data_IF_244048243130
#
_entry.id   IF_244048243130
#
_cell.length_a   1.000
_cell.length_b   1.000
_cell.length_c   1.000
_cell.angle_alpha   90.00
_cell.angle_beta   90.00
_cell.angle_gamma   90.00
#
_symmetry.space_group_name_H-M   'P 1'
#
loop_
_entity.id
_entity.type
_entity.pdbx_description
1 polymer ?
#
# COMPACT_ATOMS: atom_id res chain seq x y z
N UNK A 1 12.85 -26.00 25.91
CA UNK A 1 13.72 -25.01 25.96
C UNK A 1 13.12 -24.02 24.91
N UNK A 2 13.05 -22.46 25.45
CA UNK A 2 12.38 -21.18 25.65
C UNK A 2 12.81 -20.73 24.11
N UNK A 3 12.26 -21.06 22.38
CA UNK A 3 12.69 -20.29 21.75
C UNK A 3 12.55 -19.10 21.59
N UNK A 4 13.12 -18.23 22.28
CA UNK A 4 13.09 -16.18 22.07
C UNK A 4 12.81 -16.35 21.29
N UNK A 5 11.84 -15.60 20.40
CA UNK A 5 11.67 -14.96 18.92
C UNK A 5 12.81 -13.52 18.86
N UNK A 6 13.97 -13.60 18.42
CA UNK A 6 14.22 -12.32 18.40
C UNK A 6 13.49 -11.75 17.18
N UNK A 7 13.11 -10.28 18.07
CA UNK A 7 12.97 -9.26 16.70
C UNK A 7 13.52 -8.72 16.54
N UNK A 8 13.66 -8.15 15.72
CA UNK A 8 14.77 -7.09 14.98
C UNK A 8 14.15 -5.87 14.50
N UNK A 9 14.43 -4.77 14.51
CA UNK A 9 13.64 -3.61 14.16
C UNK A 9 14.37 -3.45 12.87
N UNK A 10 13.75 -3.53 11.61
CA UNK A 10 14.11 -3.20 10.26
C UNK A 10 14.05 -1.76 9.93
N UNK A 11 13.50 -0.71 10.17
CA UNK A 11 13.07 0.73 9.64
C UNK A 11 13.49 1.63 11.14
N UNK A 12 14.27 2.35 11.61
CA UNK A 12 14.04 3.33 12.83
C UNK A 12 13.16 4.17 12.10
N UNK A 13 12.38 5.04 12.80
CA UNK A 13 11.84 6.11 13.01
C UNK A 13 12.28 7.15 11.47
N UNK A 14 13.58 7.67 11.67
CA UNK A 14 14.28 8.24 10.37
C UNK A 14 14.37 7.47 9.33
N UNK A 15 14.52 6.14 9.10
CA UNK A 15 14.10 5.77 8.50
C UNK A 15 13.03 5.26 7.58
N UNK A 16 11.89 5.49 8.59
CA UNK A 16 10.54 5.62 7.73
C UNK A 16 10.26 7.17 7.23
N UNK A 17 10.46 8.21 7.92
CA UNK A 17 10.64 9.15 7.56
C UNK A 17 10.86 9.72 5.91
N UNK A 18 12.08 8.99 5.60
CA UNK A 18 13.00 8.88 4.32
C UNK A 18 12.65 8.12 3.76
N UNK A 19 12.00 6.83 3.71
CA UNK A 19 10.94 6.32 2.92
C UNK A 19 10.01 6.81 2.28
N UNK A 20 9.58 7.28 3.35
CA UNK A 20 8.25 8.06 2.67
C UNK A 20 8.45 9.33 2.13
N UNK A 21 8.98 10.39 2.20
CA UNK A 21 9.62 11.38 1.68
C UNK A 21 10.15 11.19 0.22
N UNK A 22 10.76 9.96 -0.15
CA UNK A 22 11.70 9.57 -1.32
C UNK A 22 10.38 8.84 -1.91
N UNK A 23 9.51 7.99 -1.57
CA UNK A 23 8.48 7.93 -1.96
C UNK A 23 7.22 9.18 -2.68
N UNK A 24 7.29 9.64 -1.77
CA UNK A 24 6.52 10.97 -1.99
C UNK A 24 6.99 11.77 -3.64
N UNK A 25 8.35 11.97 -3.27
CA UNK A 25 9.28 12.85 -4.47
C UNK A 25 8.87 11.45 -5.51
N UNK A 26 8.88 10.35 -5.42
CA UNK A 26 8.72 9.48 -6.80
C UNK A 26 7.32 9.60 -7.75
N UNK A 27 6.43 9.94 -6.25
CA UNK A 27 4.70 9.88 -7.24
C UNK A 27 4.85 11.16 -7.48
N UNK A 28 5.52 12.29 -6.82
CA UNK A 28 5.29 13.48 -8.06
C UNK A 28 5.80 13.48 -9.48
N UNK A 29 6.91 12.98 -9.74
CA UNK A 29 7.92 13.15 -10.45
C UNK A 29 7.49 12.15 -11.66
N UNK A 30 6.74 10.88 -10.91
CA UNK A 30 5.93 9.85 -12.18
C UNK A 30 4.55 10.58 -12.71
N UNK A 31 3.88 11.22 -12.14
CA UNK A 31 2.49 11.91 -12.45
C UNK A 31 2.69 13.74 -12.95
N UNK A 32 1.95 13.37 -14.28
CA UNK A 32 2.23 14.86 -14.63
C UNK A 32 1.50 15.66 -13.90
N UNK A 33 0.59 15.38 -13.35
CA UNK A 33 -0.61 15.97 -11.99
C UNK A 33 -1.05 15.69 -10.82
N UNK A 34 -0.37 15.87 -9.32
CA UNK A 34 -1.02 15.22 -8.59
C UNK A 34 -2.54 15.19 -8.02
N UNK A 35 -3.24 16.17 -8.82
CA UNK A 35 -4.37 16.33 -8.38
C UNK A 35 -4.99 14.92 -9.63
N UNK A 36 -4.87 14.82 -10.32
CA UNK A 36 -4.73 13.30 -10.95
C UNK A 36 -4.90 11.99 -10.03
N UNK A 37 -4.05 12.13 -8.93
CA UNK A 37 -3.52 10.61 -8.22
C UNK A 37 -4.77 10.36 -6.52
N UNK A 38 -5.07 9.36 -6.53
CA UNK A 38 -5.70 9.14 -5.34
C UNK A 38 -5.22 7.83 -4.75
N UNK A 39 -4.93 8.15 -3.34
CA UNK A 39 -3.86 7.04 -2.62
C UNK A 39 -4.93 6.16 -2.34
N UNK A 40 -4.84 4.86 -2.10
CA UNK A 40 -5.93 4.36 -1.59
C UNK A 40 -4.92 3.28 -0.79
N UNK A 41 -5.57 3.44 0.41
CA UNK A 41 -4.54 2.86 1.93
C UNK A 41 -5.28 1.26 2.25
N UNK A 42 -4.41 -0.32 1.86
CA UNK A 42 -5.14 -1.57 2.13
C UNK A 42 -4.81 -0.98 4.20
N UNK A 43 -6.35 -1.26 4.37
CA UNK A 43 -6.33 -1.93 5.66
C UNK A 43 -5.57 -3.08 6.71
N UNK A 44 -4.79 -2.69 7.67
CA UNK A 44 -4.84 -1.68 8.30
C UNK A 44 -4.07 -0.57 8.14
N UNK A 45 -2.79 -0.78 8.13
CA UNK A 45 -1.54 -0.30 8.13
C UNK A 45 -1.27 0.89 6.73
N UNK A 46 -1.93 0.73 5.49
CA UNK A 46 -1.86 1.27 4.43
C UNK A 46 -2.54 1.88 4.39
N UNK A 47 -3.17 2.43 5.33
CA UNK A 47 -4.13 3.80 5.29
C UNK A 47 -3.60 4.81 5.96
N UNK A 48 -2.82 4.49 6.82
CA UNK A 48 -1.79 5.28 7.42
C UNK A 48 -0.38 5.68 6.70
N UNK A 49 -0.26 4.78 6.33
CA UNK A 49 0.19 5.13 5.59
C UNK A 49 0.24 6.65 3.81
N UNK A 50 -0.63 5.70 3.55
CA UNK A 50 -1.52 6.70 2.47
C UNK A 50 -0.91 7.83 3.11
N UNK A 51 -2.53 8.30 3.94
CA UNK A 51 -2.35 9.89 4.98
C UNK A 51 -0.57 10.51 5.22
N UNK A 52 0.28 9.84 5.46
CA UNK A 52 1.57 10.22 5.61
C UNK A 52 2.10 10.77 3.86
N UNK A 53 1.95 9.77 3.64
CA UNK A 53 2.60 10.56 1.78
C UNK A 53 1.48 11.32 1.16
N UNK A 54 0.25 11.47 1.54
CA UNK A 54 -0.55 12.84 0.84
C UNK A 54 -0.48 14.39 1.78
N UNK A 55 0.10 13.89 2.93
CA UNK A 55 0.69 15.13 3.81
C UNK A 55 1.48 15.43 3.20
N UNK A 56 3.13 14.38 3.20
CA UNK A 56 4.40 14.88 2.58
C UNK A 56 3.85 15.82 1.49
N UNK A 57 3.53 15.13 0.24
CA UNK A 57 3.23 15.54 -0.84
C UNK A 57 2.47 17.14 -0.91
N UNK A 58 1.47 17.30 0.13
CA UNK A 58 1.06 18.38 -0.19
C UNK A 58 1.98 19.32 0.95
N UNK A 59 3.12 19.16 1.25
CA UNK A 59 3.96 19.83 2.09
C UNK A 59 4.94 20.01 0.81
N UNK A 60 5.23 19.35 -0.12
CA UNK A 60 6.29 19.95 -1.38
C UNK A 60 5.21 20.93 -2.27
N UNK A 61 4.08 20.22 -2.54
CA UNK A 61 3.71 20.94 -3.65
C UNK A 61 2.56 21.93 -3.41
N UNK A 62 2.08 21.79 -2.08
CA UNK A 62 0.74 22.54 -2.06
C UNK A 62 -0.04 22.30 -2.73
N UNK A 63 -0.22 21.15 -3.00
CA UNK A 63 -1.42 20.30 -3.76
C UNK A 63 -1.89 19.01 -2.84
N UNK A 64 -3.68 18.95 -2.64
CA UNK A 64 -4.18 18.06 -2.01
C UNK A 64 -4.08 16.66 -2.63
N UNK A 65 -3.37 15.44 -2.69
CA UNK A 65 -3.92 14.47 -3.00
C UNK A 65 -4.94 13.48 -1.92
N UNK A 66 -6.16 12.99 -2.60
CA UNK A 66 -7.08 12.39 -2.18
C UNK A 66 -6.68 10.74 -1.62
N UNK A 67 -7.44 10.76 -0.55
CA UNK A 67 -6.67 9.04 0.14
C UNK A 67 -8.29 8.53 0.74
N UNK A 68 -8.33 7.19 0.48
CA UNK A 68 -9.54 6.40 0.49
C UNK A 68 -8.55 5.37 1.05
N UNK A 69 -9.61 4.62 1.27
CA UNK A 69 -8.98 2.82 2.77
C UNK A 69 -9.95 1.66 1.58
N UNK A 70 -9.43 0.89 1.64
CA UNK A 70 -9.90 -0.21 1.10
C UNK A 70 -9.85 -2.15 2.05
N UNK A 71 -10.31 -2.79 2.25
CA UNK A 71 -10.27 -3.48 2.38
C UNK A 71 -10.54 -5.17 2.22
N UNK A 72 -9.03 -5.58 1.51
CA UNK A 72 -9.66 -6.81 0.46
C UNK A 72 -9.75 -7.85 1.17
N UNK A 73 -10.12 -7.96 2.25
CA UNK A 73 -10.61 -9.42 3.00
C UNK A 73 -11.90 -10.27 1.96
N UNK A 74 -12.28 -9.81 1.68
CA UNK A 74 -13.63 -10.14 0.80
C UNK A 74 -12.85 -10.83 -0.23
N UNK A 75 -11.88 -10.20 -0.96
CA UNK A 75 -11.36 -10.40 -2.65
C UNK A 75 -10.40 -11.77 -2.11
N UNK A 76 -9.89 -12.12 -0.81
CA UNK A 76 -8.95 -12.90 -0.79
C UNK A 76 -9.20 -14.44 -0.25
N UNK A 77 -8.21 -15.06 -1.64
CA UNK A 77 -8.44 -16.33 -1.61
C UNK A 77 -7.78 -17.39 -0.12
N UNK A 78 -7.11 -16.83 0.77
CA UNK A 78 -5.67 -17.44 1.08
C UNK A 78 -6.09 -17.34 2.69
N UNK A 79 -7.53 -16.66 2.86
CA UNK A 79 -8.40 -16.40 4.21
C UNK A 79 -9.67 -17.19 4.75
N UNK A 80 -9.76 -17.51 6.10
CA UNK A 80 -11.01 -18.41 6.19
C UNK A 80 -11.82 -17.30 6.46
N UNK A 81 -13.18 -17.90 6.83
CA UNK A 81 -14.58 -17.43 6.45
C UNK A 81 -14.90 -16.38 7.53
N UNK A 82 -13.84 -16.78 8.86
CA UNK A 82 -13.81 -15.99 10.05
C UNK A 82 -13.12 -14.23 9.77
N UNK A 83 -12.08 -14.57 9.11
CA UNK A 83 -11.52 -13.23 8.41
C UNK A 83 -12.13 -12.06 8.25
N UNK A 84 -13.09 -12.91 7.21
CA UNK A 84 -14.17 -11.97 5.52
C UNK A 84 -15.03 -11.45 7.05
N UNK A 85 -15.98 -12.18 7.91
CA UNK A 85 -16.93 -11.27 8.51
C UNK A 85 -16.43 -10.21 9.60
N UNK A 86 -15.03 -10.47 9.84
CA UNK A 86 -14.38 -8.94 10.00
C UNK A 86 -13.81 -7.63 9.30
N UNK A 87 -14.34 -7.91 7.83
CA UNK A 87 -14.38 -6.92 6.67
C UNK A 87 -14.82 -5.72 7.04
N UNK A 88 -13.53 -4.51 6.87
CA UNK A 88 -14.67 -3.00 7.39
C UNK A 88 -15.16 -2.67 6.36
N UNK A 89 -15.80 -1.43 6.09
CA UNK A 89 -15.91 -0.79 4.87
C UNK A 89 -14.85 0.05 4.11
N UNK A 90 -14.88 -0.58 2.77
CA UNK A 90 -13.61 0.33 1.87
C UNK A 90 -14.68 1.51 1.31
N UNK A 91 -13.90 2.73 1.33
CA UNK A 91 -14.21 4.24 1.48
C UNK A 91 -13.10 4.51 -0.06
N UNK A 92 -14.18 5.47 -1.36
CA UNK A 92 -12.87 5.72 -1.95
C UNK A 92 -14.01 7.25 -2.16
N UNK A 93 -12.89 8.39 -1.96
CA UNK A 93 -13.41 10.05 -2.00
C UNK A 93 -13.70 10.29 -3.10
N UNK A 94 -14.01 9.78 -4.45
CA UNK A 94 -14.28 10.46 -5.68
C UNK A 94 -14.54 9.23 -6.59
N UNK A 95 -14.72 9.61 -7.72
CA UNK A 95 -15.19 8.54 -8.89
C UNK A 95 -13.31 8.18 -9.24
N UNK A 96 -13.05 7.01 -9.45
CA UNK A 96 -11.47 7.11 -10.21
C UNK A 96 -11.58 6.96 -11.14
N UNK A 97 -12.49 7.18 -12.14
CA UNK A 97 -12.28 7.31 -13.78
C UNK A 97 -11.33 8.10 -14.12
N UNK A 98 -10.55 7.79 -15.32
CA UNK A 98 -9.62 8.70 -15.70
C UNK A 98 -8.31 9.11 -14.34
N UNK A 99 -9.03 8.65 -13.52
CA UNK A 99 -7.53 8.76 -12.96
C UNK A 99 -6.42 8.10 -12.12
N UNK A 100 -5.15 7.78 -11.32
CA UNK A 100 -4.25 7.35 -11.15
C UNK A 100 -4.89 6.87 -10.40
N UNK A 101 -4.58 5.31 -9.82
CA UNK A 101 -4.62 5.06 -8.29
C UNK A 101 -3.25 4.38 -7.85
N UNK A 102 -2.79 4.78 -6.51
CA UNK A 102 -1.84 3.88 -5.86
C UNK A 102 -2.74 3.46 -4.95
N UNK A 103 -2.33 2.03 -5.10
CA UNK A 103 -2.72 1.12 -3.89
C UNK A 103 -1.78 1.45 -3.07
N UNK A 104 -1.67 1.61 -1.68
CA UNK A 104 -1.12 1.61 -0.03
C UNK A 104 -0.81 0.40 0.52
N UNK A 105 0.06 0.11 0.82
CA UNK A 105 0.58 -1.15 1.79
C UNK A 105 1.88 -1.13 2.59
N UNK A 106 1.94 -1.45 3.31
CA UNK A 106 2.72 -1.46 4.69
C UNK A 106 3.82 -2.70 4.17
N UNK A 107 3.49 -3.93 3.69
CA UNK A 107 4.64 -5.15 3.24
C UNK A 107 3.76 -5.90 2.38
N UNK A 108 4.91 -6.10 1.10
CA UNK A 108 4.43 -6.92 0.30
C UNK A 108 5.42 -7.73 0.51
N UNK A 109 4.54 -8.83 0.57
CA UNK A 109 4.66 -10.19 0.49
C UNK A 109 5.07 -11.42 -0.76
N UNK A 110 3.91 -11.98 -0.38
CA UNK A 110 2.96 -12.89 -1.75
C UNK A 110 2.57 -12.50 -2.90
N UNK A 111 1.61 -11.00 -2.75
CA UNK A 111 1.35 -10.34 -3.52
C UNK A 111 0.00 -10.69 -3.50
N UNK A 112 -0.91 -11.67 -2.95
CA UNK A 112 -2.26 -11.89 -2.61
C UNK A 112 -3.04 -10.55 -1.86
N UNK A 113 -2.87 -10.20 -0.93
CA UNK A 113 -3.33 -9.24 -0.75
C UNK A 113 -3.75 -7.97 -1.84
N UNK A 114 -2.70 -7.41 -2.62
CA UNK A 114 -2.86 -6.89 -3.38
C UNK A 114 -3.37 -6.57 -4.78
N UNK A 115 -3.34 -8.73 -4.94
CA UNK A 115 -4.47 -9.17 -5.93
C UNK A 115 -5.76 -8.98 -5.41
N UNK A 116 -6.11 -9.06 -4.46
CA UNK A 116 -7.48 -8.97 -3.96
C UNK A 116 -8.15 -7.54 -4.04
N UNK A 117 -6.86 -6.57 -3.46
CA UNK A 117 -6.93 -4.96 -3.43
C UNK A 117 -7.06 -4.39 -5.20
N UNK A 118 -6.57 -4.74 -5.68
CA UNK A 118 -7.14 -4.51 -7.31
C UNK A 118 -8.53 -5.00 -7.81
N UNK A 119 -8.99 -6.36 -7.47
CA UNK A 119 -9.77 -6.42 -7.53
C UNK A 119 -11.73 -6.41 -6.64
N UNK A 120 -10.98 -5.83 -5.48
CA UNK A 120 -11.59 -4.82 -4.46
C UNK A 120 -11.97 -3.54 -5.50
N UNK A 121 -10.62 -2.88 -5.89
CA UNK A 121 -10.73 -1.77 -6.22
C UNK A 121 -11.35 -1.38 -7.84
N UNK A 122 -11.14 -2.31 -8.18
CA UNK A 122 -12.30 -2.29 -10.06
C UNK A 122 -13.66 -2.25 -9.68
N UNK A 123 -14.53 -2.74 -8.49
CA UNK A 123 -15.68 -2.28 -7.94
C UNK A 123 -16.50 -1.34 -7.93
N UNK A 124 -15.14 0.00 -8.09
CA UNK A 124 -15.60 1.22 -7.65
C UNK A 124 -15.41 2.22 -8.66
N UNK A 125 -14.81 1.40 -10.03
CA UNK A 125 -15.10 2.01 -11.50
C UNK A 125 -13.78 1.56 -12.11
N UNK A 126 -13.56 2.06 -13.10
CA UNK A 126 -12.34 1.97 -14.21
C UNK A 126 -11.22 2.62 -13.94
N UNK A 127 -10.11 2.81 -13.34
CA UNK A 127 -9.22 3.72 -13.34
C UNK A 127 -8.07 3.76 -14.45
N UNK A 128 -7.61 5.13 -15.06
CA UNK A 128 -6.82 4.92 -15.96
C UNK A 128 -5.86 4.49 -15.73
N UNK A 129 -4.86 3.97 -14.48
CA UNK A 129 -3.55 3.31 -13.99
C UNK A 129 -4.07 2.87 -12.70
N UNK A 130 -3.38 1.59 -12.45
CA UNK A 130 -2.89 1.51 -11.14
C UNK A 130 -1.61 1.12 -10.77
N UNK A 131 -1.50 1.83 -9.87
CA UNK A 131 0.18 1.40 -9.08
C UNK A 131 0.43 0.98 -7.93
N UNK A 132 1.30 0.59 -7.21
CA UNK A 132 1.51 0.09 -5.76
C UNK A 132 2.56 0.86 -5.39
N UNK A 133 2.50 1.16 -4.05
CA UNK A 133 3.36 1.55 -3.33
C UNK A 133 3.62 0.86 -2.39
N UNK A 134 4.85 0.36 -2.06
CA UNK A 134 4.91 -0.32 -0.31
C UNK A 134 6.07 0.14 0.16
N UNK A 135 5.99 -0.27 1.55
CA UNK A 135 7.17 0.16 2.36
C UNK A 135 8.18 -0.55 2.87
N UNK A 136 8.04 -1.69 2.37
CA UNK A 136 8.80 -3.30 3.10
C UNK A 136 8.24 -3.83 1.60
N UNK A 137 9.28 -4.23 0.96
CA UNK A 137 8.93 -5.47 -0.04
C UNK A 137 10.37 -6.61 0.56
N UNK A 138 9.52 -7.70 1.09
CA UNK A 138 10.41 -8.91 1.47
C UNK A 138 10.76 -9.95 0.56
N UNK A 139 10.15 -9.81 -0.61
CA UNK A 139 10.29 -10.62 -1.60
C UNK A 139 9.10 -12.31 -1.58
N UNK A 140 9.92 -13.47 -1.66
CA UNK A 140 8.85 -13.92 -1.64
C UNK A 140 7.53 -14.36 -2.55
N UNK A 141 7.15 -14.11 -3.59
CA UNK A 141 6.35 -13.55 -4.57
C UNK A 141 5.33 -15.05 -4.72
N UNK A 142 4.14 -15.04 -4.77
CA UNK A 142 3.49 -15.90 -5.89
C UNK A 142 2.53 -15.85 -6.74
N UNK A 143 2.69 -14.53 -7.06
CA UNK A 143 2.10 -13.81 -8.15
C UNK A 143 2.96 -12.74 -8.74
N UNK A 144 2.68 -12.19 -10.03
CA UNK A 144 3.40 -11.55 -10.93
C UNK A 144 2.95 -10.02 -10.35
N UNK A 145 3.48 -9.49 -9.22
CA UNK A 145 3.24 -8.49 -9.05
C UNK A 145 4.28 -7.54 -7.84
N UNK A 146 4.32 -6.53 -8.78
CA UNK A 146 5.94 -5.81 -8.28
C UNK A 146 5.24 -4.54 -8.24
N UNK A 147 5.78 -4.13 -6.91
CA UNK A 147 5.57 -2.70 -6.61
C UNK A 147 6.30 -1.39 -7.24
N UNK A 148 5.61 -0.40 -8.22
CA UNK A 148 6.10 1.23 -8.45
C UNK A 148 6.89 1.69 -7.92
N UNK A 149 6.64 2.13 -6.46
CA UNK A 149 7.34 3.36 -5.40
C UNK A 149 7.49 1.52 -4.19
N UNK A 150 8.77 1.60 -3.71
CA UNK A 150 9.14 1.10 -2.63
C UNK A 150 10.10 1.60 -2.02
N UNK A 151 9.75 1.51 -0.31
CA UNK A 151 10.60 2.27 0.50
C UNK A 151 11.55 1.53 0.91
N UNK A 152 11.99 0.10 1.16
CA UNK A 152 13.02 -0.39 1.38
C UNK A 152 12.84 -1.82 0.64
N UNK A 153 13.79 -2.69 0.11
CA UNK A 153 14.04 -4.24 -0.03
C UNK A 153 14.97 -4.68 1.05
N UNK A 154 14.23 -5.66 1.56
CA UNK A 154 14.72 -6.33 2.54
C UNK A 154 14.33 -8.06 2.39
N UNK A 155 15.09 -8.51 2.03
CA UNK A 155 15.12 -9.98 1.54
C UNK A 155 15.06 -10.40 2.96
N UNK A 156 14.21 -11.33 3.23
CA UNK A 156 13.78 -12.20 4.39
C UNK A 156 13.70 -13.74 4.34
N UNK A 157 13.91 -14.43 5.05
CA UNK A 157 13.53 -15.94 5.34
C UNK A 157 12.36 -15.85 5.43
N UNK A 158 11.45 -17.26 4.55
CA UNK A 158 10.16 -17.74 4.17
C UNK A 158 9.54 -17.73 5.70
N UNK A 159 10.29 -17.94 6.67
CA UNK A 159 9.86 -18.57 8.24
C UNK A 159 9.75 -16.83 9.04
N UNK A 160 10.28 -15.79 8.14
CA UNK A 160 10.26 -15.14 9.36
C UNK A 160 8.99 -14.01 9.20
N UNK A 161 8.59 -13.21 10.02
CA UNK A 161 7.74 -12.22 9.74
C UNK A 161 8.27 -10.95 9.80
N UNK A 162 7.53 -10.36 9.26
CA UNK A 162 7.58 -8.29 9.17
C UNK A 162 6.64 -7.26 9.70
#
# INVERSE_FOLDING_TARGET
MSNSKKTKILLSEIDLFKCIKRISFEIIEKNLSVTDVILVGVETRGVFLAKRISETVRDITNKNILVGNLDPKLWRDDLENYHIKQAKNSIIPSDIKDKNVIIVDDVLYTGRTIRAAMQALLNFGRPKKIQLAVLVDRGHRELPIRPDYIGKNIPTEYEQKV
#
